data_IF_712110573551
#
_entry.id   IF_712110573551
#
_cell.length_a   1.000
_cell.length_b   1.000
_cell.length_c   1.000
_cell.angle_alpha   90.00
_cell.angle_beta   90.00
_cell.angle_gamma   90.00
#
_symmetry.space_group_name_H-M   'P 1'
#
loop_
_entity.id
_entity.type
_entity.pdbx_description
1 polymer ?
#
# COMPACT_ATOMS: atom_id res chain seq x y z
N UNK A 1 9.95 -15.81 47.63
CA UNK A 1 9.21 -17.00 48.66
C UNK A 1 8.01 -15.64 49.66
N UNK A 2 6.58 -16.18 50.01
CA UNK A 2 6.59 -17.02 50.24
C UNK A 2 4.68 -17.59 49.59
N UNK A 3 3.84 -18.44 49.39
CA UNK A 3 2.80 -18.75 48.79
C UNK A 3 1.80 -18.77 50.10
N UNK A 4 -0.05 -18.66 49.50
CA UNK A 4 -0.41 -18.46 50.72
C UNK A 4 -1.84 -18.76 49.50
N UNK A 5 -2.28 -20.35 50.46
CA UNK A 5 -3.62 -20.90 49.50
C UNK A 5 -4.44 -21.41 50.92
N UNK A 6 -5.81 -20.44 50.51
CA UNK A 6 -7.06 -21.24 51.37
C UNK A 6 -7.29 -22.37 50.67
N UNK A 7 -7.87 -23.49 51.90
CA UNK A 7 -8.75 -24.76 51.63
C UNK A 7 -9.75 -24.52 52.70
N UNK A 8 -11.04 -24.50 52.00
CA UNK A 8 -12.42 -25.10 52.80
C UNK A 8 -13.05 -25.90 51.72
N UNK A 9 -13.63 -27.27 51.68
CA UNK A 9 -14.30 -28.25 52.85
C UNK A 9 -15.21 -28.45 52.35
N UNK A 10 -16.11 -29.64 52.22
CA UNK A 10 -17.34 -29.89 52.08
C UNK A 10 -17.96 -31.17 53.32
N UNK A 11 -19.07 -30.59 53.34
CA UNK A 11 -19.70 -31.90 54.29
C UNK A 11 -21.16 -31.50 53.74
N UNK A 12 -22.20 -32.61 53.71
CA UNK A 12 -23.01 -33.06 53.04
C UNK A 12 -24.47 -33.76 54.58
N UNK A 13 -25.53 -33.93 54.42
CA UNK A 13 -26.93 -34.62 54.56
C UNK A 13 -28.21 -33.45 55.09
N UNK A 14 -29.15 -33.47 54.21
CA UNK A 14 -30.34 -34.45 55.11
C UNK A 14 -31.28 -33.91 55.82
N UNK A 15 -32.35 -33.94 55.97
CA UNK A 15 -33.11 -34.67 54.89
C UNK A 15 -35.05 -33.98 55.15
N UNK A 16 -35.97 -34.34 54.65
CA UNK A 16 -36.81 -35.74 55.00
C UNK A 16 -38.20 -35.05 54.03
N UNK A 17 -39.11 -36.12 53.44
CA UNK A 17 -39.87 -36.40 52.46
C UNK A 17 -41.10 -35.77 53.27
N UNK A 18 -42.26 -36.51 52.72
CA UNK A 18 -42.89 -37.55 51.94
C UNK A 18 -44.19 -36.27 50.87
N UNK A 19 -45.14 -37.66 50.44
CA UNK A 19 -45.58 -36.97 49.40
C UNK A 19 -47.33 -37.58 49.40
N UNK A 20 -48.13 -36.90 48.71
CA UNK A 20 -49.53 -37.51 48.49
C UNK A 20 -50.48 -36.51 47.85
N UNK A 21 -51.21 -36.52 46.45
CA UNK A 21 -52.68 -36.02 45.75
C UNK A 21 -53.53 -34.57 46.17
N UNK A 22 -53.71 -34.06 45.44
CA UNK A 22 -55.03 -33.93 44.82
C UNK A 22 -54.97 -33.06 43.47
N UNK A 23 -56.50 -33.32 42.81
CA UNK A 23 -56.89 -33.38 41.32
C UNK A 23 -57.08 -32.00 40.41
N UNK A 24 -56.56 -32.22 39.67
CA UNK A 24 -57.32 -31.42 38.43
C UNK A 24 -58.23 -30.13 38.76
N UNK A 25 -58.18 -28.64 38.24
CA UNK A 25 -58.91 -28.04 37.43
C UNK A 25 -58.21 -27.35 36.42
N UNK A 26 -59.32 -27.21 34.94
CA UNK A 26 -58.59 -26.55 34.35
C UNK A 26 -58.93 -25.21 34.15
N UNK A 27 -58.09 -24.09 34.23
CA UNK A 27 -58.97 -22.62 33.41
C UNK A 27 -57.55 -22.55 32.54
N UNK A 28 -58.34 -21.68 31.26
CA UNK A 28 -57.44 -20.81 30.16
C UNK A 28 -56.46 -20.04 30.82
N UNK A 29 -55.01 -19.71 30.33
CA UNK A 29 -54.32 -18.78 30.91
C UNK A 29 -53.00 -19.10 29.81
N UNK A 30 -52.95 -18.49 28.59
CA UNK A 30 -51.97 -18.67 27.54
C UNK A 30 -50.99 -17.43 27.68
N UNK A 31 -50.02 -18.11 28.02
CA UNK A 31 -48.91 -16.84 27.94
C UNK A 31 -47.21 -17.62 27.72
N UNK A 32 -47.42 -18.24 26.72
CA UNK A 32 -46.16 -18.35 26.10
C UNK A 32 -45.19 -17.35 25.49
N UNK A 33 -44.00 -17.29 25.46
CA UNK A 33 -43.00 -16.35 25.18
C UNK A 33 -42.85 -16.22 23.80
N UNK A 34 -44.09 -15.34 23.10
CA UNK A 34 -43.81 -15.28 21.72
C UNK A 34 -43.17 -13.25 21.66
N UNK A 35 -42.01 -13.19 21.94
CA UNK A 35 -41.44 -12.04 21.12
C UNK A 35 -41.68 -11.70 19.70
N UNK A 36 -42.49 -10.91 19.17
CA UNK A 36 -43.16 -10.41 18.13
C UNK A 36 -42.13 -10.61 16.86
N UNK A 37 -42.75 -11.17 16.00
CA UNK A 37 -41.80 -11.10 14.80
C UNK A 37 -41.98 -9.35 14.51
N UNK A 38 -42.50 -8.44 14.50
CA UNK A 38 -42.06 -7.22 14.74
C UNK A 38 -40.85 -6.95 15.46
N UNK A 39 -40.78 -7.46 16.76
CA UNK A 39 -39.38 -6.67 17.07
C UNK A 39 -38.26 -7.30 16.59
N UNK A 40 -38.18 -9.27 16.10
CA UNK A 40 -37.18 -9.94 15.73
C UNK A 40 -36.62 -9.13 13.52
N UNK A 41 -37.80 -8.37 13.57
CA UNK A 41 -37.83 -8.02 12.07
C UNK A 41 -37.07 -6.38 12.41
N UNK A 42 -37.53 -5.68 13.52
CA UNK A 42 -36.97 -4.60 13.73
C UNK A 42 -35.20 -4.77 13.96
N UNK A 43 -34.99 -5.43 15.17
CA UNK A 43 -33.35 -6.35 15.12
C UNK A 43 -33.15 -6.43 14.28
N UNK A 44 -33.42 -7.28 13.15
CA UNK A 44 -32.85 -7.61 12.01
C UNK A 44 -32.54 -6.31 10.44
N UNK A 45 -34.09 -5.71 11.13
CA UNK A 45 -33.74 -4.56 10.13
C UNK A 45 -32.65 -3.69 10.78
N UNK A 46 -32.43 -3.17 12.18
CA UNK A 46 -31.30 -2.45 12.84
C UNK A 46 -29.76 -3.13 12.17
N UNK A 47 -29.79 -4.62 12.50
CA UNK A 47 -28.53 -5.22 12.15
C UNK A 47 -28.34 -4.99 10.68
N UNK A 48 -29.55 -5.17 9.64
CA UNK A 48 -29.47 -4.60 8.19
C UNK A 48 -29.20 -3.53 7.93
N UNK A 49 -29.72 -2.62 8.65
CA UNK A 49 -28.84 -1.15 9.09
C UNK A 49 -27.26 -0.72 9.68
N UNK A 50 -26.96 -2.02 9.43
CA UNK A 50 -25.72 -2.06 9.66
C UNK A 50 -24.86 -0.70 8.52
N UNK A 51 -24.20 0.51 8.99
CA UNK A 51 -23.82 1.37 7.72
C UNK A 51 -22.84 0.42 7.05
N UNK A 52 -23.13 0.78 5.62
CA UNK A 52 -21.72 0.43 4.87
C UNK A 52 -20.35 0.72 5.36
N UNK A 53 -19.50 -0.10 5.55
CA UNK A 53 -18.56 0.19 6.32
C UNK A 53 -17.24 1.29 5.10
N UNK A 54 -16.54 1.92 5.23
CA UNK A 54 -16.14 2.87 4.75
C UNK A 54 -14.57 1.49 3.54
N UNK A 55 -14.33 1.90 2.79
CA UNK A 55 -13.74 0.98 1.99
C UNK A 55 -12.22 2.01 1.96
N UNK A 56 -11.09 1.54 2.45
CA UNK A 56 -9.95 2.49 2.20
C UNK A 56 -9.61 2.45 0.32
N UNK A 57 -10.02 1.56 -0.19
CA UNK A 57 -9.74 1.02 -1.53
C UNK A 57 -11.04 1.95 -2.74
N UNK A 58 -11.87 1.92 -2.75
CA UNK A 58 -13.09 2.71 -2.79
C UNK A 58 -13.60 3.89 -2.13
N UNK A 59 -13.00 3.92 -1.49
CA UNK A 59 -13.91 5.73 -0.70
C UNK A 59 -13.14 6.61 -0.38
N UNK A 60 -12.01 6.12 0.20
CA UNK A 60 -10.93 7.09 0.62
C UNK A 60 -9.73 7.14 0.08
N UNK A 61 -9.10 6.70 -0.48
CA UNK A 61 -7.96 6.16 -0.74
C UNK A 61 -8.23 7.32 -2.39
N UNK A 62 -9.10 7.09 -3.13
CA UNK A 62 -9.96 8.18 -4.51
C UNK A 62 -9.92 9.32 -3.61
N UNK A 63 -9.60 10.00 -2.78
CA UNK A 63 -9.81 11.11 -1.82
C UNK A 63 -8.50 12.33 -2.45
N UNK A 64 -7.65 11.47 -1.98
CA UNK A 64 -5.76 11.82 -2.02
C UNK A 64 -5.15 11.15 -3.54
N UNK A 65 -5.79 10.88 -4.33
CA UNK A 65 -4.92 10.31 -5.33
C UNK A 65 -5.45 10.89 -6.78
N UNK A 66 -6.66 11.25 -6.67
CA UNK A 66 -7.67 12.04 -7.96
C UNK A 66 -7.75 13.41 -7.76
N UNK A 67 -7.62 14.50 -8.80
CA UNK A 67 -8.19 15.92 -9.27
C UNK A 67 -9.60 16.19 -8.98
N UNK A 68 -9.88 17.09 -8.53
CA UNK A 68 -11.32 16.90 -8.13
C UNK A 68 -11.65 18.33 -9.28
N UNK A 69 -12.74 18.05 -10.03
CA UNK A 69 -13.00 19.03 -10.72
C UNK A 69 -14.56 19.70 -10.47
N UNK A 70 -14.28 21.28 -10.01
CA UNK A 70 -15.15 21.77 -9.55
C UNK A 70 -15.72 23.45 -10.62
N UNK A 71 -16.55 23.19 -11.54
CA UNK A 71 -16.81 24.07 -12.35
C UNK A 71 -15.15 24.13 -13.11
N UNK A 72 -15.17 25.62 -13.81
CA UNK A 72 -14.17 25.72 -14.43
C UNK A 72 -12.37 25.24 -13.51
N UNK A 73 -12.63 25.18 -11.92
CA UNK A 73 -11.35 24.71 -11.62
C UNK A 73 -11.46 23.53 -11.03
N UNK A 74 -10.02 23.00 -10.98
CA UNK A 74 -9.65 21.26 -10.72
C UNK A 74 -8.76 21.48 -9.50
N UNK A 75 -8.86 20.63 -8.38
CA UNK A 75 -7.52 21.02 -7.33
C UNK A 75 -6.62 19.95 -8.09
N UNK A 76 -5.41 20.04 -7.13
CA UNK A 76 -4.25 19.21 -7.34
C UNK A 76 -4.07 18.31 -6.21
N UNK A 77 -4.20 16.95 -6.44
CA UNK A 77 -4.09 15.56 -6.00
C UNK A 77 -3.45 15.85 -4.65
N UNK A 78 -3.49 15.40 -3.70
CA UNK A 78 -2.61 15.26 -2.48
C UNK A 78 -1.60 14.77 -2.87
N UNK A 79 -1.53 13.89 -3.38
CA UNK A 79 -0.40 12.68 -4.36
C UNK A 79 0.90 13.55 -4.92
N UNK A 80 0.85 14.98 -5.52
CA UNK A 80 1.26 15.97 -6.12
C UNK A 80 2.40 16.50 -5.54
N UNK A 81 2.10 16.54 -3.95
CA UNK A 81 3.19 17.09 -3.12
C UNK A 81 3.22 16.06 -1.85
N UNK A 82 2.46 15.02 -1.80
CA UNK A 82 2.90 14.43 -0.58
C UNK A 82 2.83 12.90 -1.57
N UNK A 83 3.64 12.62 -1.77
CA UNK A 83 4.31 11.31 -3.04
C UNK A 83 6.14 10.43 -2.46
N UNK A 84 6.19 10.50 -1.37
CA UNK A 84 7.19 10.10 -1.16
C UNK A 84 7.75 9.81 0.56
N UNK A 85 7.76 9.19 1.63
CA UNK A 85 8.48 9.22 2.66
C UNK A 85 10.30 8.56 2.64
N UNK A 86 10.57 9.13 1.64
CA UNK A 86 12.36 8.87 2.11
C UNK A 86 12.57 10.53 1.76
N UNK A 87 13.61 10.44 2.87
CA UNK A 87 14.65 11.71 2.78
C UNK A 87 15.53 12.16 1.41
N UNK A 88 16.14 13.63 1.12
CA UNK A 88 16.82 13.53 0.29
C UNK A 88 18.51 12.91 0.79
N UNK A 89 18.49 13.35 2.10
CA UNK A 89 19.78 13.12 2.41
C UNK A 89 20.34 11.60 2.39
N UNK A 90 19.50 10.47 2.20
CA UNK A 90 19.55 9.35 1.95
C UNK A 90 20.04 8.77 0.53
N UNK A 91 19.60 9.40 -0.49
CA UNK A 91 19.56 9.00 -1.71
C UNK A 91 19.82 9.87 -2.93
N UNK A 92 19.86 11.18 -2.97
CA UNK A 92 20.53 12.45 -4.01
C UNK A 92 19.52 12.46 -4.92
N UNK A 93 17.94 12.28 -4.52
CA UNK A 93 16.47 12.50 -5.17
C UNK A 93 16.70 13.82 -5.05
N UNK A 94 16.34 14.86 -6.13
CA UNK A 94 16.46 16.48 -5.70
C UNK A 94 14.94 17.03 -5.59
N UNK A 95 14.28 16.39 -4.90
CA UNK A 95 12.56 16.22 -4.61
C UNK A 95 11.97 15.73 -3.68
N UNK A 96 11.95 15.88 -2.48
CA UNK A 96 11.18 16.24 -1.08
C UNK A 96 9.97 16.61 -1.47
N UNK A 97 9.28 14.85 -0.91
CA UNK A 97 7.88 15.72 -1.10
C UNK A 97 7.40 16.41 0.05
N UNK A 98 6.56 17.30 0.67
CA UNK A 98 6.09 18.29 1.36
C UNK A 98 6.04 17.26 2.78
N UNK A 99 6.86 17.45 3.97
CA UNK A 99 6.38 16.78 5.23
C UNK A 99 7.06 15.54 4.82
N UNK A 100 7.90 15.05 4.59
CA UNK A 100 8.28 13.38 4.07
C UNK A 100 7.06 12.29 4.12
N UNK A 101 6.17 13.13 3.61
CA UNK A 101 4.94 11.86 3.63
C UNK A 101 4.19 11.88 2.51
N UNK A 102 4.09 10.32 2.54
CA UNK A 102 3.06 9.71 1.01
C UNK A 102 1.68 9.45 1.44
N UNK A 103 0.37 10.09 0.98
CA UNK A 103 -0.81 10.08 0.46
C UNK A 103 -0.87 8.97 -0.63
N UNK A 104 -0.17 8.15 -0.90
CA UNK A 104 -0.29 7.59 -2.22
C UNK A 104 -0.65 5.85 -1.78
N UNK A 105 -0.47 5.51 -0.75
CA UNK A 105 -1.07 4.00 -0.33
C UNK A 105 -1.38 3.99 1.54
N UNK A 106 -2.14 2.74 1.47
CA UNK A 106 -2.52 2.16 2.84
C UNK A 106 -1.31 2.18 3.63
N UNK A 107 -0.06 2.07 3.52
CA UNK A 107 1.04 1.72 4.37
C UNK A 107 1.42 2.99 4.79
N UNK A 108 1.72 3.91 3.81
CA UNK A 108 2.41 5.48 4.20
C UNK A 108 1.62 6.16 4.96
N UNK A 109 0.53 6.16 4.13
CA UNK A 109 -0.80 6.74 5.35
C UNK A 109 -0.55 6.73 6.79
N UNK A 110 -0.32 5.23 6.85
CA UNK A 110 -0.40 4.82 8.45
C UNK A 110 0.95 4.88 9.03
N UNK A 111 1.95 5.03 8.12
CA UNK A 111 3.40 5.08 8.72
C UNK A 111 3.24 7.14 9.18
N UNK A 112 2.90 7.89 8.36
CA UNK A 112 3.04 9.31 8.65
C UNK A 112 3.82 10.29 8.20
N UNK A 113 4.20 11.32 8.40
CA UNK A 113 4.61 12.64 8.27
C UNK A 113 6.51 12.27 9.04
N UNK A 114 7.50 13.11 8.78
CA UNK A 114 8.67 12.94 8.88
C UNK A 114 9.26 11.83 8.87
N UNK A 115 9.26 11.24 7.57
CA UNK A 115 9.88 9.51 6.93
C UNK A 115 9.30 8.42 8.48
N UNK A 116 7.59 8.91 8.48
CA UNK A 116 7.28 8.09 9.08
C UNK A 116 7.90 8.38 10.91
N UNK A 117 8.26 9.47 11.00
CA UNK A 117 8.16 9.73 12.95
C UNK A 117 7.43 10.30 13.14
N UNK A 118 6.28 10.76 12.12
CA UNK A 118 5.37 11.47 13.33
C UNK A 118 3.57 10.97 12.98
N UNK A 119 3.05 10.34 13.42
CA UNK A 119 1.68 9.68 12.78
C UNK A 119 0.71 10.43 12.54
N UNK A 120 -0.16 10.13 11.48
CA UNK A 120 -0.93 11.35 10.76
C UNK A 120 -2.30 10.99 11.23
N UNK A 121 -2.30 9.66 11.36
CA UNK A 121 -3.31 8.93 11.80
C UNK A 121 -3.76 8.38 13.50
N UNK A 122 -4.41 8.87 14.17
CA UNK A 122 -4.67 8.45 15.72
C UNK A 122 -5.93 7.26 15.75
N UNK A 123 -6.80 5.86 15.60
CA UNK A 123 -7.69 5.04 15.79
C UNK A 123 -8.19 5.18 16.85
N UNK A 124 -7.69 5.93 18.54
CA UNK A 124 -7.99 5.69 19.60
C UNK A 124 -9.17 7.09 19.60
N UNK A 125 -8.09 7.97 19.10
CA UNK A 125 -8.93 9.34 19.30
C UNK A 125 -8.84 9.99 18.00
N UNK A 126 -10.20 9.79 16.69
CA UNK A 126 -9.57 10.92 15.61
C UNK A 126 -9.84 12.34 15.29
N UNK A 127 -10.15 13.05 16.66
CA UNK A 127 -9.98 14.23 16.91
C UNK A 127 -8.37 14.68 16.61
N UNK A 128 -7.77 13.90 17.13
CA UNK A 128 -6.18 13.92 17.33
C UNK A 128 -5.35 13.76 15.92
N UNK A 129 -6.38 12.66 14.62
CA UNK A 129 -5.76 12.35 13.52
C UNK A 129 -5.30 13.94 13.14
N UNK A 130 -3.83 13.75 12.55
CA UNK A 130 -3.74 15.35 11.67
C UNK A 130 -4.05 15.20 11.02
N UNK A 131 -3.94 14.61 10.07
CA UNK A 131 -4.46 14.43 9.03
C UNK A 131 -6.20 14.80 8.58
N UNK A 132 -6.73 15.02 9.68
CA UNK A 132 -8.00 15.35 9.74
C UNK A 132 -7.91 16.98 10.19
N UNK A 133 -7.55 17.34 10.84
CA UNK A 133 -6.95 18.80 11.66
C UNK A 133 -6.44 19.17 10.44
N UNK A 134 -5.77 19.01 9.39
CA UNK A 134 -5.21 19.57 7.91
C UNK A 134 -6.24 19.67 7.56
N UNK A 135 -7.13 18.69 7.22
CA UNK A 135 -8.06 18.96 6.17
C UNK A 135 -9.93 19.62 6.64
N UNK A 136 -10.34 19.95 7.77
CA UNK A 136 -10.49 20.74 8.41
C UNK A 136 -10.07 22.17 8.59
N UNK A 137 -8.56 22.59 9.03
CA UNK A 137 -8.21 23.84 9.17
C UNK A 137 -8.28 24.00 10.43
N UNK A 138 -8.68 23.01 11.23
CA UNK A 138 -8.90 22.80 12.97
C UNK A 138 -7.80 22.36 13.64
N UNK A 139 -7.12 22.44 14.92
CA UNK A 139 -5.96 21.89 15.67
C UNK A 139 -5.56 22.96 16.31
N UNK A 140 -4.85 22.07 17.70
CA UNK A 140 -4.11 22.87 18.53
C UNK A 140 -2.72 23.57 18.17
N UNK A 141 -2.14 22.47 17.02
CA UNK A 141 -0.62 23.21 16.58
C UNK A 141 -0.80 23.23 14.80
N UNK A 142 -1.51 24.79 15.00
CA UNK A 142 -1.61 24.99 13.61
C UNK A 142 -0.81 26.32 13.51
N UNK A 143 0.73 26.07 13.08
CA UNK A 143 1.81 27.23 12.79
C UNK A 143 1.15 27.86 11.47
N UNK A 144 1.94 28.82 11.44
CA UNK A 144 2.01 29.97 10.01
C UNK A 144 1.50 29.32 8.51
N UNK A 145 2.40 28.33 8.44
CA UNK A 145 2.41 27.32 7.37
C UNK A 145 1.39 26.19 7.50
N UNK A 146 0.72 25.52 8.24
CA UNK A 146 -0.14 24.71 8.49
C UNK A 146 -1.61 24.89 8.24
N UNK A 147 -1.67 25.28 6.78
CA UNK A 147 -2.64 25.95 6.58
C UNK A 147 -3.59 24.75 6.14
N UNK A 148 -5.22 24.92 6.18
CA UNK A 148 -6.00 23.73 5.49
C UNK A 148 -5.32 23.01 4.15
N UNK A 149 -5.46 22.05 4.57
CA UNK A 149 -5.22 21.07 2.81
C UNK A 149 -6.81 20.88 2.02
N UNK A 150 -6.74 20.79 0.89
CA UNK A 150 -5.37 21.52 0.00
C UNK A 150 -5.20 22.37 0.21
N UNK A 151 -3.80 22.55 -0.09
CA UNK A 151 -3.11 24.41 -0.27
C UNK A 151 -3.68 25.27 -0.60
N UNK A 152 -4.37 26.28 -0.78
CA UNK A 152 -5.41 27.17 -1.81
C UNK A 152 -6.67 26.63 -1.82
N UNK A 153 -6.52 25.54 -1.91
CA UNK A 153 -8.11 24.95 -2.33
C UNK A 153 -8.31 24.14 -3.51
N UNK A 154 -9.47 23.54 -4.11
CA UNK A 154 -10.61 23.86 -3.22
C UNK A 154 -10.60 22.73 -2.65
N UNK A 155 -10.68 23.23 -0.95
CA UNK A 155 -10.96 22.26 -0.04
C UNK A 155 -12.13 20.74 0.25
N UNK A 156 -11.72 19.99 1.15
CA UNK A 156 -12.61 18.75 0.91
C UNK A 156 -14.12 19.29 1.59
N UNK A 157 -15.33 18.71 0.89
CA UNK A 157 -16.56 18.70 1.96
C UNK A 157 -16.57 18.38 2.78
N UNK A 158 -17.55 18.68 3.48
CA UNK A 158 -17.70 18.33 5.14
C UNK A 158 -18.52 16.28 4.95
N UNK A 159 -18.36 16.37 3.78
CA UNK A 159 -19.18 14.45 3.38
C UNK A 159 -17.78 14.20 3.45
N UNK A 160 -17.11 14.66 2.36
CA UNK A 160 -15.73 13.55 2.24
C UNK A 160 -14.38 13.48 3.54
N UNK A 161 -14.94 14.93 4.47
CA UNK A 161 -14.08 14.29 5.60
C UNK A 161 -14.77 13.47 6.69
N UNK A 162 -15.86 13.50 6.70
CA UNK A 162 -16.61 12.29 7.16
C UNK A 162 -16.91 11.01 6.89
N UNK A 163 -16.13 11.00 5.32
CA UNK A 163 -15.66 9.09 5.01
C UNK A 163 -14.37 9.14 5.28
N UNK A 164 -13.23 10.10 5.58
CA UNK A 164 -11.94 9.71 5.82
C UNK A 164 -12.06 9.42 7.63
N UNK A 165 -12.90 10.60 8.46
CA UNK A 165 -13.52 10.28 9.75
C UNK A 165 -13.73 9.20 10.28
N UNK A 166 -14.85 8.37 9.59
CA UNK A 166 -15.60 7.01 9.66
C UNK A 166 -14.67 5.53 9.19
N UNK A 167 -13.66 5.70 8.34
CA UNK A 167 -12.80 4.75 8.35
C UNK A 167 -12.09 5.05 9.35
N UNK A 168 -11.14 5.92 9.80
CA UNK A 168 -9.94 5.93 11.38
C UNK A 168 -11.27 5.83 12.37
N UNK A 169 -12.23 5.67 12.90
CA UNK A 169 -13.73 5.57 13.31
C UNK A 169 -13.82 3.99 13.38
N UNK A 170 -13.87 3.55 11.82
CA UNK A 170 -14.13 2.01 11.82
C UNK A 170 -12.17 1.14 11.83
N UNK A 171 -11.58 2.05 12.60
CA UNK A 171 -10.07 1.22 12.94
C UNK A 171 -9.29 1.75 11.67
N UNK A 172 -9.46 2.59 10.90
CA UNK A 172 -8.45 2.64 10.21
C UNK A 172 -8.20 1.27 8.74
N UNK A 173 -8.93 0.22 8.81
CA UNK A 173 -8.59 -0.69 8.12
C UNK A 173 -8.11 -0.49 6.39
N UNK A 174 -6.93 -1.15 6.24
CA UNK A 174 -6.67 -1.55 4.94
C UNK A 174 -7.53 -2.73 4.30
N UNK A 175 -8.23 -2.80 3.03
CA UNK A 175 -8.72 -3.76 1.95
C UNK A 175 -8.59 -3.51 0.55
N UNK A 176 -7.14 -2.95 0.37
CA UNK A 176 -6.44 -2.83 -0.84
C UNK A 176 -6.10 -4.35 -1.54
N UNK A 177 -6.78 -4.66 -2.36
CA UNK A 177 -6.64 -5.91 -2.85
C UNK A 177 -4.70 -6.44 -3.38
N UNK A 178 -4.57 -7.48 -3.28
CA UNK A 178 -3.42 -8.05 -3.60
C UNK A 178 -3.02 -7.65 -4.87
N UNK A 179 -1.66 -6.77 -5.68
CA UNK A 179 -2.08 -6.67 -6.59
C UNK A 179 -1.82 -7.83 -8.23
N UNK A 180 -2.40 -7.42 -9.08
CA UNK A 180 -1.98 -8.97 -10.02
C UNK A 180 -1.10 -8.38 -11.02
N UNK A 181 -0.16 -8.95 -11.45
CA UNK A 181 0.91 -9.07 -12.51
C UNK A 181 -0.05 -7.97 -13.58
N UNK A 182 -0.26 -8.26 -14.47
CA UNK A 182 -0.78 -7.94 -15.45
C UNK A 182 -1.62 -6.64 -15.35
N UNK A 183 -2.21 -5.94 -14.53
CA UNK A 183 -3.15 -5.21 -13.91
C UNK A 183 -1.95 -4.01 -13.42
N UNK A 184 -1.38 -4.16 -12.34
CA UNK A 184 -1.03 -3.92 -11.48
C UNK A 184 0.25 -3.22 -11.48
N UNK A 185 1.33 -3.99 -12.44
CA UNK A 185 3.02 -3.74 -12.14
C UNK A 185 3.07 -4.14 -13.72
N UNK A 186 2.95 -4.96 -14.85
CA UNK A 186 3.58 -5.02 -16.24
C UNK A 186 3.48 -3.28 -16.78
N UNK A 187 2.06 -2.71 -16.50
CA UNK A 187 1.61 -1.71 -16.99
C UNK A 187 2.80 -0.49 -16.18
N UNK A 188 3.20 -0.53 -15.41
CA UNK A 188 4.03 0.54 -14.80
C UNK A 188 5.51 0.51 -15.52
N UNK A 189 6.11 -0.66 -16.48
CA UNK A 189 7.26 -1.11 -16.41
C UNK A 189 7.22 -1.02 -18.29
N UNK A 190 5.69 -1.31 -19.07
CA UNK A 190 5.45 -1.35 -20.20
C UNK A 190 4.99 -0.03 -20.65
N UNK A 191 4.20 0.69 -20.41
CA UNK A 191 3.35 2.12 -20.36
C UNK A 191 4.25 3.46 -19.83
N UNK A 192 3.66 4.28 -20.41
CA UNK A 192 4.35 5.65 -20.06
C UNK A 192 3.33 6.19 -18.60
N UNK A 193 4.37 6.51 -17.49
CA UNK A 193 3.36 6.70 -16.26
C UNK A 193 3.88 8.51 -16.12
N UNK A 194 2.75 9.28 -15.75
CA UNK A 194 2.99 9.96 -15.54
C UNK A 194 4.09 11.00 -16.29
N UNK A 195 4.01 10.26 -17.71
CA UNK A 195 4.94 11.03 -18.83
C UNK A 195 6.44 10.53 -18.73
N UNK A 196 6.54 9.15 -18.30
CA UNK A 196 7.42 8.42 -17.78
C UNK A 196 8.30 8.22 -19.45
N UNK A 197 9.43 8.16 -19.29
CA UNK A 197 9.90 6.50 -20.79
C UNK A 197 9.34 5.25 -20.31
N UNK A 198 8.80 4.59 -20.79
CA UNK A 198 8.71 2.90 -20.61
C UNK A 198 10.10 2.46 -20.13
N UNK A 199 10.23 1.44 -19.17
CA UNK A 199 11.13 0.63 -19.13
C UNK A 199 11.60 -0.48 -20.24
N UNK A 200 10.25 -1.02 -20.80
CA UNK A 200 10.52 -2.32 -22.02
C UNK A 200 11.07 -1.24 -22.85
N UNK A 201 11.33 -0.08 -23.73
CA UNK A 201 12.41 0.49 -24.24
C UNK A 201 13.63 0.00 -24.39
N UNK A 202 13.96 0.58 -23.17
CA UNK A 202 16.10 0.00 -22.66
C UNK A 202 15.93 -1.18 -22.40
N UNK A 203 14.80 -1.83 -21.59
CA UNK A 203 14.96 -3.29 -20.93
C UNK A 203 13.76 -4.16 -21.34
N UNK A 204 14.70 -4.69 -22.18
CA UNK A 204 13.13 -5.48 -22.93
C UNK A 204 13.75 -6.98 -23.71
N UNK A 205 15.12 -7.62 -23.04
CA UNK A 205 15.54 -8.52 -23.55
C UNK A 205 16.91 -8.82 -22.48
N UNK A 206 17.04 -10.73 -21.72
CA UNK A 206 17.97 -10.76 -20.73
C UNK A 206 19.28 -11.68 -21.71
N UNK A 207 19.72 -10.66 -22.41
CA UNK A 207 20.22 -11.91 -23.43
C UNK A 207 21.41 -10.94 -23.97
N UNK A 208 22.41 -11.39 -24.88
CA UNK A 208 23.33 -10.25 -25.35
C UNK A 208 23.14 -10.17 -27.21
N UNK A 209 21.35 -10.87 -27.23
CA UNK A 209 21.03 -10.32 -29.04
C UNK A 209 20.95 -8.85 -28.82
N UNK A 210 21.65 -8.65 -30.07
CA UNK A 210 21.28 -7.83 -31.17
C UNK A 210 21.24 -7.67 -32.35
N UNK A 211 20.36 -6.31 -32.85
CA UNK A 211 20.24 -6.38 -34.78
C UNK A 211 20.26 -5.22 -35.13
N UNK A 212 20.30 -5.29 -36.71
CA UNK A 212 20.42 -3.81 -37.38
C UNK A 212 19.46 -2.45 -36.88
N UNK A 213 18.12 -2.85 -35.88
CA UNK A 213 17.14 -2.10 -35.52
C UNK A 213 17.19 -2.12 -33.96
N UNK A 214 18.26 -2.76 -33.39
CA UNK A 214 18.03 -2.35 -31.85
C UNK A 214 19.68 -2.52 -31.47
N UNK A 215 19.75 -2.00 -30.64
CA UNK A 215 21.46 -2.45 -29.76
C UNK A 215 20.57 -3.32 -28.15
N UNK A 216 21.86 -3.92 -28.03
CA UNK A 216 21.70 -4.90 -26.55
C UNK A 216 21.32 -4.00 -25.59
N UNK A 217 20.08 -4.94 -24.60
CA UNK A 217 19.26 -4.00 -23.87
C UNK A 217 20.22 -3.99 -22.52
N UNK A 218 19.51 -2.51 -21.96
CA UNK A 218 20.70 -2.10 -20.80
C UNK A 218 20.46 -3.12 -19.63
N UNK A 219 21.41 -3.33 -19.32
CA UNK A 219 21.95 -4.28 -17.98
C UNK A 219 21.46 -5.77 -18.34
N UNK A 220 21.20 -5.88 -20.08
CA UNK A 220 21.18 -7.40 -20.29
C UNK A 220 19.59 -7.59 -19.45
N UNK A 221 18.88 -6.74 -19.24
CA UNK A 221 17.44 -6.66 -18.68
C UNK A 221 15.87 -6.72 -19.08
N UNK A 222 15.25 -7.88 -19.29
CA UNK A 222 13.46 -7.92 -19.58
C UNK A 222 12.79 -7.51 -18.67
N UNK A 223 12.11 -5.92 -19.01
CA UNK A 223 10.98 -5.61 -17.88
C UNK A 223 9.53 -5.65 -18.49
N UNK A 224 9.65 -6.58 -20.22
CA UNK A 224 8.45 -6.49 -20.27
C UNK A 224 7.58 -7.70 -20.74
N UNK A 225 8.04 -8.70 -19.86
CA UNK A 225 7.54 -10.41 -19.26
C UNK A 225 7.57 -10.12 -17.59
N UNK A 226 6.53 -11.01 -17.20
CA UNK A 226 6.89 -11.90 -15.84
C UNK A 226 8.01 -12.51 -15.82
N UNK A 227 8.66 -13.08 -17.12
CA UNK A 227 9.54 -14.32 -17.28
C UNK A 227 10.94 -13.80 -17.28
N UNK A 228 10.73 -12.13 -18.06
CA UNK A 228 11.85 -11.56 -18.05
C UNK A 228 12.15 -11.22 -16.42
N UNK A 229 11.35 -10.49 -15.74
CA UNK A 229 11.71 -9.89 -13.98
C UNK A 229 12.09 -11.12 -13.18
N UNK A 230 11.62 -12.20 -13.41
CA UNK A 230 12.07 -13.57 -12.43
C UNK A 230 13.25 -13.94 -13.02
N UNK A 231 13.56 -13.64 -14.01
CA UNK A 231 15.56 -14.51 -15.11
C UNK A 231 16.28 -13.12 -14.09
N UNK A 232 16.01 -12.52 -13.80
CA UNK A 232 17.14 -11.49 -13.33
C UNK A 232 17.72 -10.10 -14.58
N UNK A 233 18.89 -9.82 -13.85
CA UNK A 233 19.41 -8.66 -14.70
C UNK A 233 21.32 -9.46 -14.38
N UNK A 234 22.05 -8.49 -15.79
CA UNK A 234 22.86 -8.55 -15.94
C UNK A 234 24.50 -10.13 -15.37
N UNK A 235 25.45 -10.05 -16.04
CA UNK A 235 26.15 -11.43 -15.96
C UNK A 235 25.78 -12.08 -16.45
N UNK A 236 26.75 -13.22 -16.11
CA UNK A 236 26.29 -15.12 -16.51
C UNK A 236 25.71 -15.68 -15.70
N UNK A 237 25.19 -15.01 -14.02
CA UNK A 237 24.06 -15.25 -13.09
C UNK A 237 22.97 -14.60 -13.09
N UNK A 238 22.13 -13.72 -13.84
CA UNK A 238 21.53 -12.77 -14.15
C UNK A 238 21.03 -12.48 -12.26
N UNK A 239 21.20 -11.59 -12.11
CA UNK A 239 21.33 -11.11 -10.36
C UNK A 239 19.51 -10.92 -10.48
N UNK A 240 19.39 -11.19 -8.99
CA UNK A 240 17.53 -11.13 -8.39
C UNK A 240 17.25 -10.11 -8.62
N UNK A 241 16.08 -9.41 -9.35
CA UNK A 241 15.45 -7.89 -9.51
C UNK A 241 14.85 -7.97 -8.39
N UNK A 242 14.20 -9.25 -7.76
CA UNK A 242 13.50 -9.00 -6.58
C UNK A 242 13.95 -9.98 -5.45
N UNK A 243 13.64 -9.33 -3.74
CA UNK A 243 13.79 -10.29 -2.71
C UNK A 243 12.38 -10.22 -2.06
N UNK A 244 12.21 -11.91 -2.16
CA UNK A 244 10.85 -11.90 -2.05
C UNK A 244 11.08 -12.07 -0.26
N UNK A 245 12.16 -12.90 0.23
CA UNK A 245 12.27 -12.28 1.77
C UNK A 245 12.16 -10.92 2.37
N UNK A 246 12.41 -9.93 1.82
CA UNK A 246 12.72 -8.15 2.42
C UNK A 246 12.12 -7.95 0.78
N UNK A 247 11.27 -7.55 0.38
CA UNK A 247 10.75 -6.74 -0.79
C UNK A 247 11.52 -5.53 -1.20
N UNK A 248 11.84 -4.19 0.15
CA UNK A 248 12.01 -3.66 0.14
C UNK A 248 13.51 -3.42 -0.22
N UNK A 249 14.33 -4.55 -0.20
CA UNK A 249 15.39 -4.72 -0.50
C UNK A 249 15.84 -4.80 -2.27
N UNK A 250 14.86 -5.66 -2.74
CA UNK A 250 14.83 -5.68 -4.33
C UNK A 250 15.24 -4.31 -4.59
N UNK A 251 16.70 -4.88 -5.81
CA UNK A 251 16.97 -4.39 -6.97
C UNK A 251 16.15 -3.57 -7.72
N UNK A 252 14.76 -4.08 -8.24
CA UNK A 252 13.95 -3.33 -8.60
C UNK A 252 13.11 -1.97 -7.77
N UNK A 253 13.00 -1.98 -7.09
CA UNK A 253 12.48 -0.76 -5.94
C UNK A 253 13.84 -0.17 -5.47
N UNK A 254 14.95 -0.74 -5.52
CA UNK A 254 15.79 0.30 -5.36
C UNK A 254 16.51 1.33 -6.58
N UNK A 255 16.19 0.92 -7.55
CA UNK A 255 16.63 1.59 -8.67
C UNK A 255 15.20 2.69 -9.16
N UNK A 256 14.51 2.16 -8.90
CA UNK A 256 12.58 2.66 -9.18
C UNK A 256 12.93 4.30 -7.85
N UNK A 257 13.13 4.01 -6.56
CA UNK A 257 13.23 4.94 -5.87
C UNK A 257 14.96 5.22 -5.76
N UNK A 258 15.44 5.05 -6.75
CA UNK A 258 17.35 5.54 -6.79
C UNK A 258 18.23 5.56 -5.26
N UNK A 259 17.71 4.54 -4.67
CA UNK A 259 18.41 3.99 -3.48
C UNK A 259 19.79 3.31 -4.03
N UNK A 260 20.67 4.14 -3.06
CA UNK A 260 22.28 3.34 -3.09
C UNK A 260 22.37 2.46 -2.39
N UNK A 261 23.44 1.90 -3.97
CA UNK A 261 23.63 0.15 -3.28
C UNK A 261 25.29 0.69 -2.93
N UNK A 262 25.79 -0.29 -2.07
CA UNK A 262 26.60 -0.07 -1.45
C UNK A 262 28.23 -0.28 -2.44
N UNK A 263 28.15 -0.71 -3.67
CA UNK A 263 29.35 -1.30 -4.79
C UNK A 263 29.42 0.08 -6.02
N UNK A 264 28.14 0.50 -6.28
CA UNK A 264 28.01 1.70 -7.63
C UNK A 264 27.59 2.95 -7.16
N UNK A 265 28.26 3.94 -5.89
CA UNK A 265 27.46 4.92 -5.89
C UNK A 265 27.89 6.01 -7.41
N UNK A 266 28.62 5.66 -8.38
CA UNK A 266 28.67 6.55 -9.93
C UNK A 266 28.24 6.22 -10.57
N UNK A 267 27.62 5.21 -10.61
CA UNK A 267 26.81 4.27 -11.88
C UNK A 267 25.32 4.51 -10.88
N UNK A 268 24.81 4.38 -9.77
CA UNK A 268 23.41 4.55 -9.12
C UNK A 268 22.41 5.75 -9.50
N UNK A 269 22.07 5.44 -10.76
CA UNK A 269 20.96 6.57 -11.45
C UNK A 269 19.33 5.64 -10.89
N UNK A 270 18.42 6.80 -10.48
CA UNK A 270 16.82 6.78 -10.19
C UNK A 270 16.56 6.35 -11.80
N UNK A 271 15.55 5.07 -11.47
CA UNK A 271 14.72 4.97 -12.87
C UNK A 271 13.34 5.25 -12.59
N UNK A 272 12.80 5.88 -13.77
CA UNK A 272 13.37 5.90 -15.24
C UNK A 272 14.32 6.94 -15.07
N UNK A 273 15.38 6.54 -15.76
CA UNK A 273 16.58 7.62 -16.24
C UNK A 273 16.23 9.12 -16.48
N UNK A 274 16.64 10.09 -15.69
CA UNK A 274 16.60 11.30 -15.54
C UNK A 274 14.79 12.08 -15.67
N UNK A 275 13.98 10.85 -15.51
CA UNK A 275 12.32 11.04 -14.96
C UNK A 275 11.31 11.29 -16.13
N UNK A 276 10.34 11.85 -15.51
CA UNK A 276 9.95 11.69 -14.78
C UNK A 276 9.98 10.61 -13.64
N UNK A 277 9.75 10.41 -12.28
CA UNK A 277 9.92 9.30 -11.92
C UNK A 277 8.51 9.10 -11.20
N UNK A 278 8.28 7.47 -10.80
CA UNK A 278 7.22 6.86 -10.79
C UNK A 278 6.80 7.62 -8.97
N UNK A 279 5.49 7.80 -8.58
CA UNK A 279 4.89 7.96 -7.03
C UNK A 279 5.35 6.92 -6.27
N UNK A 280 5.23 7.38 -4.77
CA UNK A 280 5.46 5.93 -4.30
C UNK A 280 4.19 4.80 -4.08
N UNK A 281 3.00 5.62 -4.84
CA UNK A 281 1.51 4.66 -4.95
C UNK A 281 1.89 3.56 -6.09
N UNK A 282 2.47 4.19 -7.14
CA UNK A 282 2.92 3.25 -8.21
C UNK A 282 3.83 1.83 -7.80
N UNK A 283 4.99 2.46 -6.88
CA UNK A 283 6.33 1.65 -6.62
C UNK A 283 5.60 0.90 -5.59
N UNK A 284 4.63 0.86 -5.20
CA UNK A 284 3.95 -0.09 -3.93
C UNK A 284 3.31 -1.03 -4.81
N UNK A 285 2.84 -0.71 -5.97
CA UNK A 285 1.88 -2.01 -6.65
C UNK A 285 3.29 -2.97 -6.68
N UNK A 286 4.61 -2.86 -7.43
CA UNK A 286 5.41 -3.67 -7.06
C UNK A 286 5.55 -3.83 -5.86
N UNK A 287 6.11 -3.32 -5.01
CA UNK A 287 6.27 -3.95 -3.62
C UNK A 287 5.49 -5.22 -3.15
N UNK A 288 3.77 -4.87 -3.21
CA UNK A 288 3.20 -5.09 -2.48
C UNK A 288 2.78 -6.76 -3.25
N UNK A 289 3.33 -6.37 -4.62
CA UNK A 289 3.65 -7.67 -5.70
C UNK A 289 4.60 -8.34 -5.12
N UNK A 290 5.55 -7.89 -5.12
CA UNK A 290 6.64 -8.83 -4.51
C UNK A 290 6.37 -9.35 -3.28
N UNK A 291 5.87 -8.65 -2.18
CA UNK A 291 5.02 -9.25 -1.07
C UNK A 291 4.21 -9.86 -0.80
N UNK A 292 3.35 -10.50 -1.95
CA UNK A 292 2.28 -11.40 -2.15
C UNK A 292 3.38 -12.71 -2.58
N UNK A 293 4.57 -12.58 -2.91
CA UNK A 293 5.57 -13.63 -3.75
C UNK A 293 5.56 -14.02 -5.33
N UNK A 294 5.66 -12.98 -5.73
CA UNK A 294 5.42 -12.00 -6.76
C UNK A 294 5.21 -13.08 -8.13
N UNK A 295 3.92 -13.17 -7.84
CA UNK A 295 3.25 -14.48 -8.83
C UNK A 295 3.08 -14.04 -10.15
N UNK A 296 2.52 -14.99 -11.15
CA UNK A 296 3.08 -14.90 -12.28
C UNK A 296 1.07 -14.17 -12.95
N UNK A 297 0.68 -14.49 -14.01
CA UNK A 297 -0.27 -13.69 -14.65
C UNK A 297 -1.49 -14.61 -14.59
N UNK A 298 -1.49 -16.31 -13.98
CA UNK A 298 -2.18 -16.86 -13.97
C UNK A 298 -2.13 -17.27 -12.44
N UNK A 299 -1.20 -17.06 -11.34
CA UNK A 299 -0.66 -17.17 -9.84
C UNK A 299 0.69 -17.99 -10.02
N UNK A 300 0.86 -18.25 -10.89
CA UNK A 300 2.60 -19.24 -11.03
C UNK A 300 3.19 -18.58 -9.84
N UNK A 301 4.31 -19.41 -9.31
CA UNK A 301 5.39 -19.15 -8.52
C UNK A 301 6.40 -18.77 -9.11
N UNK A 302 7.31 -17.78 -8.94
CA UNK A 302 8.46 -17.40 -9.44
C UNK A 302 9.34 -18.84 -9.96
N UNK A 303 9.58 -19.86 -9.19
CA UNK A 303 9.85 -21.35 -9.55
C UNK A 303 9.82 -21.87 -10.43
N UNK A 304 8.46 -21.77 -11.53
CA UNK A 304 7.88 -21.98 -12.46
C UNK A 304 7.85 -21.26 -13.91
N UNK A 305 8.58 -20.08 -13.34
CA UNK A 305 9.09 -19.28 -14.60
C UNK A 305 9.54 -19.81 -16.05
N UNK A 306 9.20 -19.90 -16.99
CA UNK A 306 10.17 -20.28 -18.11
C UNK A 306 11.16 -19.06 -18.90
N UNK A 307 12.30 -19.26 -17.67
CA UNK A 307 13.50 -18.33 -17.92
C UNK A 307 14.67 -19.36 -19.24
N UNK A 308 14.10 -19.57 -20.29
CA UNK A 308 15.45 -20.59 -20.95
C UNK A 308 15.32 -19.49 -21.89
N UNK A 309 14.50 -18.94 -22.13
CA UNK A 309 14.66 -17.47 -23.21
C UNK A 309 16.22 -16.58 -22.77
N UNK A 310 16.24 -16.59 -21.58
CA UNK A 310 17.40 -15.81 -20.55
C UNK A 310 18.68 -16.84 -21.11
N UNK A 311 19.83 -15.33 -21.97
CA UNK A 311 20.77 -15.87 -22.27
C UNK A 311 22.07 -15.27 -22.17
N UNK A 312 23.38 -15.60 -22.55
CA UNK A 312 24.79 -15.01 -21.99
C UNK A 312 24.60 -13.71 -22.16
N UNK A 313 24.67 -12.90 -21.52
CA UNK A 313 24.83 -11.49 -20.94
C UNK A 313 26.60 -11.54 -21.43
N UNK A 314 27.07 -10.66 -22.85
CA UNK A 314 28.46 -10.73 -22.34
C UNK A 314 29.27 -9.58 -21.66
N UNK A 315 29.34 -9.90 -20.53
CA UNK A 315 29.53 -8.74 -19.36
C UNK A 315 29.70 -7.83 -19.64
N UNK A 316 29.13 -6.56 -19.44
CA UNK A 316 29.34 -5.00 -20.25
C UNK A 316 30.43 -4.80 -18.88
N UNK A 317 31.56 -4.32 -19.38
CA UNK A 317 32.41 -3.35 -18.32
C UNK A 317 31.40 -1.37 -18.53
N UNK A 318 30.77 -1.21 -17.54
CA UNK A 318 30.15 -0.51 -17.15
C UNK A 318 30.67 0.62 -17.41
N UNK A 319 29.06 1.36 -18.51
CA UNK A 319 28.76 2.17 -19.44
C UNK A 319 29.38 3.59 -19.24
N UNK A 320 31.15 3.66 -19.25
CA UNK A 320 31.83 4.88 -18.71
C UNK A 320 32.69 4.92 -19.76
N UNK A 321 32.51 4.92 -20.92
CA UNK A 321 33.43 5.47 -22.44
C UNK A 321 32.81 6.56 -22.64
N UNK A 322 32.79 7.80 -22.42
CA UNK A 322 32.62 8.73 -23.07
C UNK A 322 33.75 9.36 -23.69
N UNK A 323 32.95 9.24 -25.08
CA UNK A 323 33.84 9.89 -26.53
C UNK A 323 34.14 11.08 -26.21
N UNK A 324 35.34 11.17 -25.81
CA UNK A 324 35.94 12.37 -25.61
C UNK A 324 36.57 13.00 -27.20
N UNK A 325 35.63 13.74 -28.11
CA UNK A 325 36.33 13.88 -29.33
C UNK A 325 37.15 15.08 -29.36
N UNK A 326 38.56 14.79 -29.20
CA UNK A 326 39.73 15.26 -29.66
C UNK A 326 40.12 15.57 -31.04
N UNK A 327 39.84 17.13 -30.92
CA UNK A 327 40.02 17.31 -32.60
C UNK A 327 41.55 18.75 -32.24
N UNK A 328 43.11 18.05 -32.87
CA UNK A 328 44.04 18.82 -33.39
C UNK A 328 43.58 20.15 -34.12
#
# INVERSE_FOLDING_TARGET
MSKNKMKYFLISLGIIAPVFSIAIHLRSGNASSQLTVEEKNTEMKLAQKRKKSISFTDDVLPLFVRSKKKGKSESIPCIKCHFSSLTIESNGIPENALTELSLGSYKDIMAGADAGTEPIIDTDNPEKSLLLQRLEGEGEDLGMYDGRMPYGGPFFTKKEIAIIRKWIEEGAKDDTPSPDFNRDVLPLLTESVNGSTPCSLCHYNNNSATSRERSQSQACLDLSSWEGIISGADGILHEALIDLENPANSMLLKRLRGQQTEEEIESDHRMPFGGPYFTEYEIQKIERWIANGAKGPNGEDPSEADISGAGECMGGSGSGSGSGSGSE
#
